data_IF_003858844195
#
_entry.id   IF_003858844195
#
_cell.length_a   1.000
_cell.length_b   1.000
_cell.length_c   1.000
_cell.angle_alpha   90.00
_cell.angle_beta   90.00
_cell.angle_gamma   90.00
#
_symmetry.space_group_name_H-M   'P 1'
#
loop_
_entity.id
_entity.type
_entity.pdbx_description
1 polymer ?
#
# COMPACT_ATOMS: atom_id res chain seq x y z
N UNK A 1 -6.34 13.05 -17.04
CA UNK A 1 -7.68 12.25 -16.93
C UNK A 1 -7.46 11.89 -15.52
N UNK A 2 -8.00 12.77 -14.90
CA UNK A 2 -7.68 12.52 -13.17
C UNK A 2 -8.72 11.35 -13.09
N UNK A 3 -7.86 9.66 -12.53
CA UNK A 3 -8.29 8.54 -12.00
C UNK A 3 -9.24 8.15 -11.32
N UNK A 4 -10.85 9.27 -10.87
CA UNK A 4 -11.45 9.60 -9.65
C UNK A 4 -12.32 8.88 -9.66
N UNK A 5 -12.79 7.86 -11.01
CA UNK A 5 -13.74 7.18 -11.09
C UNK A 5 -13.33 5.63 -11.29
N UNK A 6 -11.93 5.40 -10.76
CA UNK A 6 -11.60 4.17 -10.05
C UNK A 6 -11.48 3.76 -8.96
N UNK A 7 -12.25 2.59 -8.48
CA UNK A 7 -12.43 2.04 -7.03
C UNK A 7 -11.31 1.66 -6.26
N UNK A 8 -11.50 2.15 -4.82
CA UNK A 8 -10.14 1.56 -3.99
C UNK A 8 -9.80 0.10 -3.88
N UNK A 9 -8.90 -0.39 -4.47
CA UNK A 9 -9.07 -2.14 -4.37
C UNK A 9 -9.15 -2.38 -2.56
N UNK A 10 -9.53 -3.83 -2.23
CA UNK A 10 -9.90 -4.22 -1.64
C UNK A 10 -8.46 -4.31 -0.64
N UNK A 11 -7.42 -4.58 -0.80
CA UNK A 11 -6.09 -4.06 -0.41
C UNK A 11 -5.30 -3.62 -0.80
N UNK A 12 -4.59 -2.61 0.03
CA UNK A 12 -3.43 -1.28 -0.10
C UNK A 12 -2.28 -1.54 1.02
N UNK A 13 -0.85 -0.87 0.26
CA UNK A 13 -0.06 -1.66 0.95
C UNK A 13 0.67 -0.21 1.58
N UNK A 14 1.39 -0.47 2.77
CA UNK A 14 2.48 0.32 3.27
C UNK A 14 3.53 -0.13 3.05
N UNK A 15 4.89 0.48 2.99
CA UNK A 15 6.10 0.17 2.98
C UNK A 15 7.17 0.39 4.29
N UNK A 16 7.38 -0.38 5.22
CA UNK A 16 8.26 0.53 6.29
C UNK A 16 9.59 -0.56 6.35
N UNK A 17 10.50 0.29 6.86
CA UNK A 17 12.22 0.12 6.59
C UNK A 17 12.48 -0.45 7.76
N UNK A 18 11.35 -0.98 8.91
CA UNK A 18 12.09 -2.00 10.05
C UNK A 18 10.67 -2.64 10.34
N UNK A 19 11.10 -3.60 10.79
CA UNK A 19 10.04 -5.00 11.19
C UNK A 19 9.01 -4.37 12.04
N UNK A 20 7.86 -4.38 12.16
CA UNK A 20 6.85 -3.58 12.41
C UNK A 20 6.66 -4.42 14.43
N UNK A 21 6.50 -3.45 15.41
CA UNK A 21 6.33 -4.45 16.92
C UNK A 21 5.07 -5.64 16.64
N UNK A 22 5.82 -6.34 17.46
CA UNK A 22 4.70 -8.17 17.67
C UNK A 22 4.39 -8.04 19.23
N UNK A 23 2.97 -8.15 19.91
CA UNK A 23 2.04 -7.49 19.01
C UNK A 23 2.11 -6.42 18.21
N UNK A 24 1.00 -5.80 17.06
CA UNK A 24 1.10 -5.19 16.11
C UNK A 24 -0.07 -3.76 17.35
N UNK A 25 0.50 -2.87 17.47
CA UNK A 25 0.04 -1.82 18.40
C UNK A 25 -1.50 -1.40 17.91
N UNK A 26 -2.58 -0.57 18.80
CA UNK A 26 -3.53 -0.14 18.04
C UNK A 26 -3.21 0.85 16.77
N UNK A 27 -2.05 2.10 16.75
CA UNK A 27 -1.57 2.68 16.16
C UNK A 27 -0.07 2.40 16.18
N UNK A 28 0.42 2.07 14.87
CA UNK A 28 1.94 2.08 14.55
C UNK A 28 2.00 3.62 14.20
N UNK A 29 3.75 4.76 14.43
CA UNK A 29 3.86 5.70 14.15
C UNK A 29 4.02 6.27 13.04
N UNK A 30 3.56 6.90 12.47
CA UNK A 30 3.46 7.58 11.26
C UNK A 30 4.85 7.82 10.67
N UNK A 31 5.14 7.06 9.40
CA UNK A 31 6.74 7.82 9.24
C UNK A 31 6.68 9.68 9.10
N UNK A 32 7.90 9.70 9.17
CA UNK A 32 7.99 11.29 9.30
C UNK A 32 7.52 12.32 7.34
N UNK A 33 7.61 11.62 6.41
CA UNK A 33 7.16 11.98 5.39
C UNK A 33 5.27 12.03 5.30
N UNK A 34 4.83 10.87 6.22
CA UNK A 34 3.82 10.94 6.42
C UNK A 34 2.79 12.17 7.54
N UNK A 35 3.58 12.09 8.50
CA UNK A 35 3.57 13.11 9.68
C UNK A 35 3.36 14.51 8.79
N UNK A 36 4.91 14.66 7.88
CA UNK A 36 4.38 16.39 7.33
C UNK A 36 3.88 16.69 5.87
N UNK A 37 3.26 15.33 5.46
CA UNK A 37 2.22 15.88 4.17
C UNK A 37 1.09 15.38 4.90
N UNK A 38 0.62 15.18 5.72
CA UNK A 38 -0.82 15.07 6.91
C UNK A 38 -1.55 14.02 6.25
N UNK A 39 -0.81 12.59 5.76
CA UNK A 39 -1.60 11.87 5.33
C UNK A 39 -0.23 10.74 5.20
N UNK A 40 -1.41 9.41 5.24
CA UNK A 40 -0.91 8.02 5.08
C UNK A 40 -0.54 7.56 3.32
N UNK A 41 0.70 7.84 3.07
CA UNK A 41 1.28 6.76 1.78
C UNK A 41 1.19 5.84 1.58
N UNK A 42 0.33 5.23 0.88
CA UNK A 42 0.44 3.83 0.56
C UNK A 42 0.22 3.57 -0.92
N UNK A 43 0.53 2.18 -1.47
CA UNK A 43 0.49 2.09 -2.43
C UNK A 43 -0.65 0.83 -2.87
N UNK A 44 -1.49 0.71 -4.34
CA UNK A 44 -1.91 -0.30 -4.75
C UNK A 44 -0.62 -1.54 -4.87
N UNK A 45 -1.10 -3.03 -5.33
CA UNK A 45 -0.51 -3.98 -5.68
C UNK A 45 0.53 -3.26 -6.57
N UNK A 46 0.25 -2.84 -8.06
CA UNK A 46 1.10 -2.83 -8.96
C UNK A 46 2.13 -1.39 -8.73
N UNK A 47 1.91 -0.82 -8.21
CA UNK A 47 2.52 0.59 -7.51
C UNK A 47 3.55 -0.05 -6.66
N UNK A 48 3.36 -0.93 -5.30
CA UNK A 48 4.49 -0.98 -4.66
C UNK A 48 5.68 -1.52 -4.48
N UNK A 49 6.45 -2.04 -6.01
CA UNK A 49 7.64 -2.32 -6.90
C UNK A 49 8.17 -0.74 -7.07
N UNK A 50 7.54 0.44 -7.36
CA UNK A 50 7.97 1.33 -8.02
C UNK A 50 8.22 1.93 -6.60
N UNK A 51 7.69 2.24 -5.53
CA UNK A 51 7.67 2.88 -4.40
C UNK A 51 8.81 2.37 -3.81
N UNK A 52 8.86 0.71 -3.49
CA UNK A 52 9.82 0.57 -3.16
C UNK A 52 11.13 0.71 -3.62
N UNK A 53 11.94 1.33 -5.08
CA UNK A 53 13.12 1.13 -5.59
C UNK A 53 12.90 2.64 -5.33
N UNK A 54 12.08 3.58 -5.31
CA UNK A 54 12.24 4.88 -5.34
C UNK A 54 12.47 5.56 -3.70
N UNK A 55 12.16 5.10 -2.58
CA UNK A 55 12.07 5.44 -1.52
C UNK A 55 12.62 4.63 -0.51
N UNK A 56 13.08 3.31 -0.84
CA UNK A 56 13.85 2.22 -0.33
C UNK A 56 14.97 1.54 -0.96
N UNK A 57 15.64 1.97 -1.75
CA UNK A 57 16.38 2.31 -2.68
C UNK A 57 18.07 1.49 -2.21
N UNK A 58 18.38 2.09 -0.44
CA UNK A 58 19.56 1.87 0.25
C UNK A 58 19.34 0.61 1.09
N UNK A 59 17.86 0.11 1.21
CA UNK A 59 17.39 -0.74 1.95
C UNK A 59 17.96 -1.91 1.39
N UNK A 60 17.86 -3.12 2.07
CA UNK A 60 18.12 -4.53 2.25
C UNK A 60 16.63 -5.09 2.42
N UNK A 61 16.29 -4.59 3.63
CA UNK A 61 14.71 -5.21 3.65
C UNK A 61 14.16 -3.92 4.56
N UNK A 62 12.86 -4.76 3.88
CA UNK A 62 11.69 -4.13 3.89
C UNK A 62 10.34 -4.47 4.52
N UNK A 63 9.11 -4.00 4.91
CA UNK A 63 8.40 -4.93 5.15
C UNK A 63 6.82 -4.26 4.82
N UNK A 64 6.14 -4.98 4.35
CA UNK A 64 5.06 -4.92 3.46
C UNK A 64 3.64 -5.07 4.26
N UNK A 65 3.34 -4.17 4.91
CA UNK A 65 1.87 -4.34 5.43
C UNK A 65 0.70 -4.09 4.61
N UNK A 66 -0.10 -5.20 4.28
CA UNK A 66 -1.36 -5.42 3.76
C UNK A 66 -2.66 -4.95 4.60
N UNK A 67 -3.06 -3.70 4.25
CA UNK A 67 -4.04 -2.93 4.72
C UNK A 67 -5.45 -3.58 4.00
N UNK A 68 -6.88 -3.99 4.74
CA UNK A 68 -7.55 -4.41 4.50
C UNK A 68 -8.98 -2.66 4.01
N UNK A 69 -9.56 -2.61 3.04
CA UNK A 69 -9.85 -1.33 3.00
C UNK A 69 -11.18 -0.73 3.41
N UNK A 70 -11.38 -1.88 3.65
CA UNK A 70 -13.42 -2.07 4.20
C UNK A 70 -13.31 -2.16 5.68
N UNK A 71 -12.16 -2.11 6.45
CA UNK A 71 -11.97 -2.43 7.57
C UNK A 71 -11.57 -1.30 8.51
N UNK A 72 -10.60 -0.48 7.29
CA UNK A 72 -9.95 0.80 7.59
C UNK A 72 -11.17 1.94 7.16
N UNK A 73 -12.13 2.21 6.45
CA UNK A 73 -13.29 2.78 6.23
C UNK A 73 -14.35 2.49 7.45
N UNK A 74 -14.73 1.19 8.56
CA UNK A 74 -15.20 1.18 9.13
C UNK A 74 -14.89 2.14 10.06
N UNK A 75 -13.42 1.70 10.50
CA UNK A 75 -13.31 3.05 11.42
C UNK A 75 -12.81 4.50 11.12
N UNK A 76 -13.27 4.81 10.10
CA UNK A 76 -13.12 6.00 9.69
C UNK A 76 -12.33 6.63 8.97
N UNK A 77 -11.38 5.70 7.94
CA UNK A 77 -10.42 6.45 7.27
C UNK A 77 -10.74 6.76 5.75
N UNK A 78 -10.11 7.82 5.38
CA UNK A 78 -10.84 8.48 4.00
C UNK A 78 -9.49 7.69 2.98
N UNK A 79 -10.10 7.16 1.92
CA UNK A 79 -9.04 6.83 0.72
C UNK A 79 -9.33 7.14 -0.79
N UNK A 80 -8.15 8.27 -0.86
CA UNK A 80 -7.71 9.23 -2.38
C UNK A 80 -6.92 8.67 -3.20
N UNK A 81 -6.91 7.88 -4.77
CA UNK A 81 -5.96 8.04 -5.36
C UNK A 81 -5.35 9.48 -5.69
N UNK A 82 -4.10 9.59 -5.61
CA UNK A 82 -2.89 10.38 -6.07
C UNK A 82 -2.66 11.05 -7.09
N UNK A 83 -3.08 12.42 -7.70
CA UNK A 83 -3.42 12.98 -8.28
C UNK A 83 -2.04 12.70 -9.51
N UNK A 84 -1.96 12.68 -10.57
CA UNK A 84 -1.46 12.09 -11.29
C UNK A 84 0.30 11.21 -11.12
N UNK A 85 -0.29 10.18 -10.36
CA UNK A 85 0.42 9.44 -9.65
C UNK A 85 -0.48 7.54 -9.65
N UNK A 86 -0.05 7.49 -10.53
CA UNK A 86 -1.22 6.19 -10.77
C UNK A 86 -0.55 5.02 -9.91
N UNK A 87 -1.81 4.58 -9.15
CA UNK A 87 -1.46 2.84 -8.40
C UNK A 87 -0.50 3.85 -6.75
N UNK A 88 -1.02 4.97 -6.26
CA UNK A 88 -0.45 5.59 -5.32
C UNK A 88 -2.00 6.06 -4.21
N UNK A 89 -1.82 5.76 -3.36
CA UNK A 89 -3.16 6.12 -2.39
C UNK A 89 -2.95 6.74 -1.61
N UNK A 90 -3.60 7.74 -0.92
CA UNK A 90 -3.32 8.58 -0.02
C UNK A 90 -4.84 8.07 1.28
N UNK A 91 -4.44 7.90 2.41
CA UNK A 91 -5.32 7.83 3.74
C UNK A 91 -5.28 8.61 4.27
N UNK A 92 -6.14 9.76 4.63
CA UNK A 92 -6.35 10.64 5.30
C UNK A 92 -7.56 10.01 6.57
N UNK A 93 -7.71 11.08 7.66
CA UNK A 93 -9.01 11.04 8.61
C UNK A 93 -10.31 10.67 8.09
N UNK A 94 -11.46 11.01 8.67
CA UNK A 94 -13.02 11.01 7.94
C UNK A 94 -13.16 11.65 7.00
N UNK A 95 -11.85 12.65 6.43
CA UNK A 95 -12.07 13.49 5.37
C UNK A 95 -11.11 14.04 4.67
N UNK A 96 -10.73 14.56 3.44
CA UNK A 96 -9.65 15.04 2.60
C UNK A 96 -9.07 16.19 3.54
N UNK A 97 -7.71 15.78 3.20
CA UNK A 97 -6.73 16.95 3.70
C UNK A 97 -7.40 17.53 5.60
N UNK A 98 -7.73 16.37 6.12
CA UNK A 98 -8.16 16.48 7.70
C UNK A 98 -7.35 15.12 8.11
N UNK A 99 -6.21 15.68 8.71
CA UNK A 99 -5.63 14.56 10.13
C UNK A 99 -6.35 14.74 11.16
N UNK A 100 -7.63 13.78 11.69
CA UNK A 100 -8.07 13.37 12.89
C UNK A 100 -8.18 11.92 13.87
N UNK A 101 -6.67 11.29 13.35
CA UNK A 101 -6.55 10.33 13.86
C UNK A 101 -6.41 9.20 13.16
N UNK A 102 -6.59 9.07 11.99
CA UNK A 102 -6.89 7.70 11.40
C UNK A 102 -5.25 7.34 11.38
N UNK A 103 -5.40 5.65 11.62
CA UNK A 103 -4.40 5.11 12.22
C UNK A 103 -3.90 3.78 11.14
N UNK A 104 -3.00 3.19 11.40
CA UNK A 104 -2.24 1.62 11.11
C UNK A 104 -2.24 1.10 12.08
N UNK A 105 -2.70 -0.49 12.17
CA UNK A 105 -1.78 -1.19 13.28
C UNK A 105 -3.06 -2.21 13.56
N UNK A 106 -2.88 -3.13 14.76
CA UNK A 106 -4.42 -4.02 15.02
C UNK A 106 -5.00 -3.58 14.39
N UNK A 107 -6.35 -5.09 14.00
CA UNK A 107 -7.15 -4.97 13.32
C UNK A 107 -7.10 -4.49 12.24
N UNK A 108 -6.57 -3.25 11.27
CA UNK A 108 -6.21 -2.69 10.00
C UNK A 108 -5.16 -3.58 9.40
N UNK A 109 -4.53 -3.87 9.61
CA UNK A 109 -3.36 -4.58 9.13
C UNK A 109 -3.10 -5.75 8.93
N UNK A 110 -3.81 -6.53 8.12
CA UNK A 110 -4.30 -8.12 7.86
C UNK A 110 -3.19 -9.22 7.66
N UNK A 111 -2.08 -8.61 6.85
CA UNK A 111 -1.03 -9.18 6.95
C UNK A 111 0.47 -8.75 6.86
N UNK A 112 1.56 -9.51 7.08
CA UNK A 112 3.16 -8.80 7.19
C UNK A 112 4.31 -9.44 6.33
N UNK A 113 4.77 -9.24 5.26
CA UNK A 113 5.71 -9.83 4.63
C UNK A 113 6.57 -8.87 4.74
N UNK A 114 7.49 -10.00 5.65
CA UNK A 114 8.94 -9.34 5.36
C UNK A 114 9.66 -9.74 3.74
N UNK A 115 10.45 -8.32 3.26
CA UNK A 115 11.01 -8.60 1.83
C UNK A 115 12.61 -8.48 1.99
N UNK A 116 12.89 -9.21 1.15
CA UNK A 116 14.97 -9.31 1.66
C UNK A 116 15.60 -8.94 0.08
N UNK A 117 16.52 -8.29 -0.09
CA UNK A 117 16.90 -8.14 -1.35
C UNK A 117 18.66 -8.20 -1.06
N UNK A 118 19.79 -8.68 -1.53
CA UNK A 118 21.30 -8.35 -1.53
C UNK A 118 21.51 -6.98 -2.80
N UNK A 119 21.48 -5.75 -1.90
CA UNK A 119 22.74 -4.38 -2.96
C UNK A 119 23.15 -4.83 -3.50
N UNK A 120 22.90 -4.16 -4.99
CA UNK A 120 23.75 -4.72 -6.37
C UNK A 120 24.04 -5.82 -6.86
N UNK A 121 22.85 -6.92 -6.50
CA UNK A 121 22.77 -7.85 -7.60
C UNK A 121 21.10 -7.94 -7.85
N UNK A 122 20.18 -7.50 -6.75
CA UNK A 122 18.81 -7.58 -6.38
C UNK A 122 18.19 -5.88 -6.60
N UNK A 123 17.09 -5.75 -7.24
CA UNK A 123 16.26 -4.87 -7.25
C UNK A 123 14.77 -4.56 -6.55
N UNK A 124 14.37 -4.32 -6.11
CA UNK A 124 12.75 -4.27 -5.66
C UNK A 124 11.59 -4.81 -6.87
N UNK A 125 12.17 -4.06 -7.86
CA UNK A 125 10.60 -4.30 -9.02
C UNK A 125 10.80 -6.28 -8.65
N UNK A 126 12.33 -6.70 -9.20
CA UNK A 126 11.74 -8.12 -9.38
C UNK A 126 11.44 -8.66 -7.77
N UNK A 127 12.05 -8.22 -6.91
CA UNK A 127 11.27 -8.99 -5.63
C UNK A 127 9.91 -8.49 -5.56
N UNK A 128 9.32 -7.67 -5.27
CA UNK A 128 8.27 -7.51 -5.29
C UNK A 128 6.91 -7.70 -6.89
N UNK A 129 7.70 -8.16 -7.97
CA UNK A 129 7.19 -9.24 -9.25
C UNK A 129 6.80 -10.60 -8.51
N UNK A 130 7.87 -11.49 -7.96
CA UNK A 130 7.92 -12.71 -7.31
C UNK A 130 6.70 -12.54 -6.43
N UNK A 131 6.32 -11.38 -5.70
CA UNK A 131 4.86 -11.53 -4.20
C UNK A 131 4.23 -11.38 -5.03
N UNK A 132 4.03 -10.87 -6.05
CA UNK A 132 2.90 -10.99 -7.13
C UNK A 132 2.41 -12.21 -7.74
N UNK A 133 3.26 -12.73 -7.83
CA UNK A 133 3.00 -14.01 -8.54
C UNK A 133 2.98 -15.32 -7.72
N UNK A 134 3.31 -14.87 -6.72
CA UNK A 134 3.24 -16.24 -5.79
C UNK A 134 1.35 -15.75 -5.14
N UNK A 135 0.87 -14.50 -5.43
CA UNK A 135 -0.43 -14.32 -5.23
C UNK A 135 -0.67 -13.22 -3.57
N UNK A 136 0.68 -12.78 -2.94
CA UNK A 136 0.52 -12.18 -1.93
C UNK A 136 0.44 -10.48 -1.79
N UNK A 137 0.87 -10.05 -2.97
CA UNK A 137 0.29 -8.96 -3.72
C UNK A 137 -0.66 -8.72 -5.03
N UNK A 138 -1.80 -8.80 -4.29
CA UNK A 138 -3.22 -8.86 -5.02
C UNK A 138 -3.91 -7.86 -5.98
N UNK A 139 -3.60 -7.77 -7.33
CA UNK A 139 -3.81 -6.63 -8.00
C UNK A 139 -5.12 -7.17 -8.64
N UNK A 140 -5.70 -6.58 -8.00
CA UNK A 140 -7.38 -6.81 -8.58
C UNK A 140 -8.13 -5.78 -9.37
N UNK A 141 -7.09 -4.91 -9.95
CA UNK A 141 -7.63 -3.84 -11.16
C UNK A 141 -7.68 -4.97 -12.11
N UNK A 142 -6.45 -5.53 -12.48
CA UNK A 142 -6.20 -6.60 -13.56
C UNK A 142 -7.42 -7.32 -13.69
N UNK A 143 -8.65 -8.04 -12.83
CA UNK A 143 -9.42 -9.05 -13.42
C UNK A 143 -10.52 -8.34 -13.93
N UNK A 144 -10.95 -6.55 -14.16
CA UNK A 144 -11.46 -6.09 -14.84
C UNK A 144 -11.34 -6.36 -16.69
N UNK A 145 -10.37 -6.09 -16.87
CA UNK A 145 -9.60 -6.24 -18.02
C UNK A 145 -9.90 -7.29 -19.11
N UNK A 146 -10.24 -8.91 -18.20
CA UNK A 146 -10.22 -10.33 -19.20
C UNK A 146 -11.98 -10.67 -18.89
N UNK A 147 -12.49 -9.76 -18.85
CA UNK A 147 -14.29 -10.20 -19.03
C UNK A 147 -15.02 -10.07 -20.55
N UNK A 148 -13.90 -9.50 -21.22
CA UNK A 148 -14.45 -8.51 -22.80
C UNK A 148 -14.07 -9.95 -23.70
N UNK A 149 -13.67 -11.07 -23.92
CA UNK A 149 -13.12 -11.99 -24.90
C UNK A 149 -13.86 -13.39 -24.28
N UNK A 150 -15.08 -13.29 -24.64
CA UNK A 150 -15.72 -14.57 -24.64
C UNK A 150 -17.41 -14.54 -23.88
N UNK A 151 -17.73 -14.03 -25.75
CA UNK A 151 -18.92 -14.37 -25.83
C UNK A 151 -19.04 -14.34 -27.57
N UNK A 152 -19.28 -15.46 -27.81
CA UNK A 152 -20.11 -16.23 -29.37
C UNK A 152 -19.35 -15.48 -30.45
#
# INVERSE_FOLDING_TARGET
MTDSNIPIPRFVYKIVPSQPPTPLPHSLPLSALDAQDGFIHLSDASQVAKTADLFFADCEKVWLLQLDTEVVKVEGGYFVWAENLPGCVHLYGKEKDTWDGTRLGEGTIRDIKECTRRLGTENWVDNMRKQAEQGWLVDQCRSIASASLSRQ
#
